data_IF_131901614189
#
_entry.id   IF_131901614189
#
_cell.length_a   1.000
_cell.length_b   1.000
_cell.length_c   1.000
_cell.angle_alpha   90.00
_cell.angle_beta   90.00
_cell.angle_gamma   90.00
#
_symmetry.space_group_name_H-M   'P 1'
#
loop_
_entity.id
_entity.type
_entity.pdbx_description
1 polymer ?
#
# COMPACT_ATOMS: atom_id res chain seq x y z
N UNK A 1 -21.23 33.03 50.42
CA UNK A 1 -20.15 32.76 49.55
C UNK A 1 -19.70 31.21 49.35
N UNK A 2 -20.95 30.14 49.35
CA UNK A 2 -20.83 28.87 49.35
C UNK A 2 -21.25 28.25 47.88
N UNK A 3 -21.57 28.80 46.95
CA UNK A 3 -21.96 28.04 45.80
C UNK A 3 -20.61 28.34 44.43
N UNK A 4 -20.01 29.63 44.90
CA UNK A 4 -18.82 29.71 43.81
C UNK A 4 -18.14 28.80 43.77
N UNK A 5 -17.67 27.91 44.95
CA UNK A 5 -16.37 26.65 45.19
C UNK A 5 -16.62 25.51 44.28
N UNK A 6 -18.13 25.40 44.15
CA UNK A 6 -18.57 23.80 43.65
C UNK A 6 -18.45 23.90 42.17
N UNK A 7 -18.64 24.91 41.69
CA UNK A 7 -18.09 25.28 39.91
C UNK A 7 -17.22 24.95 39.69
N UNK A 8 -15.96 25.06 40.30
CA UNK A 8 -14.40 24.89 39.92
C UNK A 8 -14.06 23.22 40.14
N UNK A 9 -14.96 22.68 41.14
CA UNK A 9 -14.62 20.86 40.78
C UNK A 9 -15.37 20.45 39.73
N UNK A 10 -16.36 20.99 39.07
CA UNK A 10 -17.25 20.54 38.13
C UNK A 10 -16.32 20.63 36.52
N UNK A 11 -15.84 21.52 36.35
CA UNK A 11 -14.77 21.80 35.08
C UNK A 11 -13.95 21.41 34.83
N UNK A 12 -12.97 20.65 36.06
CA UNK A 12 -12.30 19.56 36.12
C UNK A 12 -12.32 18.42 36.12
N UNK A 13 -13.83 17.75 36.47
CA UNK A 13 -14.10 16.66 36.11
C UNK A 13 -14.37 16.29 34.85
N UNK A 14 -14.75 17.23 34.37
CA UNK A 14 -14.93 17.39 32.47
C UNK A 14 -13.94 17.32 31.33
N UNK A 15 -12.93 17.83 31.87
CA UNK A 15 -12.08 17.62 30.91
C UNK A 15 -10.53 16.99 31.02
N UNK A 16 -11.39 15.49 31.86
CA UNK A 16 -10.47 14.32 31.69
C UNK A 16 -11.49 13.22 30.63
N UNK A 17 -12.58 13.45 30.20
CA UNK A 17 -13.03 12.71 29.13
C UNK A 17 -12.72 13.26 27.55
N UNK A 18 -11.89 13.89 27.64
CA UNK A 18 -11.27 14.22 25.69
C UNK A 18 -9.59 13.15 25.93
N UNK A 19 -10.72 11.88 25.82
CA UNK A 19 -9.27 11.03 25.86
C UNK A 19 -8.66 11.43 24.44
N UNK A 20 -7.38 11.44 24.27
CA UNK A 20 -6.23 11.77 23.30
C UNK A 20 -7.40 11.32 21.45
N UNK A 21 -7.71 12.42 20.63
CA UNK A 21 -8.18 11.73 19.75
C UNK A 21 -7.34 11.37 18.54
N UNK A 22 -7.34 10.06 18.99
CA UNK A 22 -6.76 9.12 18.12
C UNK A 22 -7.16 9.10 16.45
N UNK A 23 -6.25 9.36 15.69
CA UNK A 23 -6.48 9.67 14.64
C UNK A 23 -6.87 8.37 13.91
N UNK A 24 -8.31 8.60 13.58
CA UNK A 24 -9.08 7.59 12.77
C UNK A 24 -8.27 6.80 11.45
N UNK A 25 -7.46 7.41 11.11
CA UNK A 25 -6.45 7.20 9.97
C UNK A 25 -6.18 5.03 9.82
N UNK A 26 -6.22 5.10 8.41
CA UNK A 26 -5.82 3.49 8.24
C UNK A 26 -4.39 3.43 8.88
N UNK A 27 -4.42 1.95 9.57
CA UNK A 27 -2.98 1.77 9.76
C UNK A 27 -2.58 0.45 9.38
N UNK A 28 -0.35 0.94 9.14
CA UNK A 28 0.35 0.21 8.48
C UNK A 28 0.92 -0.28 9.42
N UNK A 29 1.65 -1.54 9.84
CA UNK A 29 3.13 -1.95 10.19
C UNK A 29 4.26 -2.29 9.81
N UNK A 30 5.05 -1.65 10.84
CA UNK A 30 6.71 -1.86 9.77
C UNK A 30 7.02 -3.45 10.23
N UNK A 31 7.59 -3.74 8.68
CA UNK A 31 7.82 -5.54 8.39
C UNK A 31 9.15 -5.58 8.77
N UNK A 32 10.24 -4.36 8.29
CA UNK A 32 11.58 -4.49 8.30
C UNK A 32 12.14 -4.48 9.63
N UNK A 33 13.22 -4.79 9.95
CA UNK A 33 14.15 -4.92 11.25
C UNK A 33 14.14 -3.13 11.69
N UNK A 34 14.33 -2.08 10.24
CA UNK A 34 14.48 -0.87 10.67
C UNK A 34 13.96 -0.25 9.63
N UNK A 35 13.11 0.51 9.71
CA UNK A 35 12.44 1.74 8.33
C UNK A 35 12.80 3.14 8.70
N UNK A 36 13.09 3.85 8.10
CA UNK A 36 13.63 4.96 7.94
C UNK A 36 12.37 5.73 7.22
N UNK A 37 12.33 7.32 8.00
CA UNK A 37 11.12 7.98 7.75
C UNK A 37 11.44 9.30 7.47
N UNK A 38 11.50 9.69 6.20
CA UNK A 38 11.94 10.74 5.37
C UNK A 38 10.97 11.98 5.43
N UNK A 39 11.99 13.34 5.49
CA UNK A 39 11.61 14.37 5.76
C UNK A 39 10.65 14.61 3.99
N UNK A 40 10.96 14.32 2.87
CA UNK A 40 10.56 14.29 1.93
C UNK A 40 10.09 12.70 1.01
N UNK A 41 9.79 12.62 0.15
CA UNK A 41 9.69 11.59 -0.74
C UNK A 41 10.76 11.11 -1.53
N UNK A 42 12.06 11.14 -0.88
CA UNK A 42 13.48 10.86 -1.10
C UNK A 42 14.24 10.07 -0.04
N UNK A 43 15.44 9.97 -0.77
CA UNK A 43 16.12 8.83 0.22
C UNK A 43 17.19 9.85 0.45
N UNK A 44 17.40 10.58 -0.48
CA UNK A 44 18.94 11.75 -0.04
C UNK A 44 18.07 13.08 0.89
N UNK A 45 16.82 12.65 1.48
CA UNK A 45 15.96 13.62 2.54
C UNK A 45 16.53 13.43 3.72
N UNK A 46 16.73 15.03 4.65
CA UNK A 46 16.89 14.39 6.00
C UNK A 46 15.74 13.19 6.35
N UNK A 47 16.50 12.31 7.23
CA UNK A 47 15.65 11.20 7.97
C UNK A 47 15.18 11.84 9.33
N UNK A 48 13.81 11.95 9.35
CA UNK A 48 13.05 12.69 10.70
C UNK A 48 13.50 11.61 11.81
N UNK A 49 12.93 10.40 11.28
CA UNK A 49 13.15 9.40 12.33
C UNK A 49 13.55 7.70 11.79
N UNK A 50 13.97 6.88 12.41
CA UNK A 50 14.55 5.22 12.07
C UNK A 50 13.22 4.59 13.29
N UNK A 51 12.13 3.58 12.59
CA UNK A 51 11.38 2.80 13.77
C UNK A 51 12.01 1.30 13.38
N UNK A 52 11.05 0.87 14.66
CA UNK A 52 11.40 -0.78 14.57
C UNK A 52 10.36 -1.39 14.04
N UNK A 53 11.04 -2.77 13.88
CA UNK A 53 9.43 -3.64 13.17
C UNK A 53 8.69 -4.16 14.37
N UNK A 54 7.68 -4.02 13.76
CA UNK A 54 6.10 -3.65 14.39
C UNK A 54 5.69 -2.52 14.26
N UNK A 55 6.12 -1.15 14.28
CA UNK A 55 5.87 0.30 15.13
C UNK A 55 4.53 0.23 13.96
N UNK A 56 3.51 0.68 14.81
CA UNK A 56 2.39 0.62 13.70
C UNK A 56 2.14 2.49 13.58
N UNK A 57 2.42 2.84 12.48
CA UNK A 57 1.72 4.41 12.00
C UNK A 57 0.78 4.34 11.47
N UNK A 58 0.48 5.61 11.12
CA UNK A 58 -0.87 6.13 10.36
C UNK A 58 -0.48 6.32 9.20
N UNK A 59 -1.70 6.07 8.30
CA UNK A 59 -1.73 6.32 7.00
C UNK A 59 -2.06 7.19 6.50
N UNK A 60 -1.21 8.60 5.34
CA UNK A 60 -2.47 9.80 5.26
C UNK A 60 -2.48 9.13 3.58
N UNK A 61 -3.81 9.47 3.42
CA UNK A 61 -4.56 9.25 2.05
C UNK A 61 -4.03 10.18 1.59
N UNK A 62 -2.85 10.20 1.22
CA UNK A 62 -2.37 11.46 0.01
C UNK A 62 -2.57 10.70 -1.48
N UNK A 63 -3.55 10.92 -2.23
CA UNK A 63 -4.08 10.82 -3.35
C UNK A 63 -2.81 10.89 -4.67
N UNK A 64 -2.36 10.06 -5.25
CA UNK A 64 -1.16 9.73 -6.73
C UNK A 64 0.00 10.46 -6.01
N UNK A 65 0.36 10.74 -5.26
CA UNK A 65 1.83 11.21 -5.15
C UNK A 65 2.75 9.28 -5.46
N UNK A 66 3.78 9.35 -6.07
CA UNK A 66 4.68 8.11 -6.17
C UNK A 66 4.21 6.88 -6.00
N UNK A 67 3.51 5.81 -5.92
CA UNK A 67 2.92 4.50 -5.53
C UNK A 67 4.01 3.65 -4.46
N UNK A 68 5.34 4.06 -4.44
CA UNK A 68 6.23 3.35 -3.90
C UNK A 68 6.67 4.51 -2.31
N UNK A 69 6.01 5.60 -2.20
CA UNK A 69 6.04 6.48 -0.30
C UNK A 69 4.71 6.72 -0.10
N UNK A 70 4.92 6.07 1.04
CA UNK A 70 3.51 6.54 1.93
C UNK A 70 3.97 7.61 2.85
N UNK A 71 2.74 8.80 3.09
CA UNK A 71 3.04 9.78 4.36
C UNK A 71 2.68 9.23 5.35
N UNK A 72 3.10 9.27 6.13
CA UNK A 72 2.58 8.64 7.76
C UNK A 72 2.70 9.98 8.92
N UNK A 73 1.93 9.69 9.90
CA UNK A 73 1.92 10.54 11.09
C UNK A 73 2.02 9.03 12.15
N UNK A 74 2.98 9.31 12.62
CA UNK A 74 3.31 8.63 14.53
C UNK A 74 3.40 9.65 15.25
N UNK A 75 3.69 8.94 16.88
CA UNK A 75 4.48 9.65 17.80
C UNK A 75 5.46 9.25 18.20
N UNK A 76 6.23 10.08 18.39
CA UNK A 76 7.74 9.79 18.21
C UNK A 76 7.93 9.64 19.56
N UNK A 77 8.52 8.30 20.04
CA UNK A 77 9.71 7.96 21.23
C UNK A 77 10.51 8.99 21.90
N UNK A 78 11.25 9.59 21.01
CA UNK A 78 12.08 10.76 21.54
C UNK A 78 11.12 11.93 22.06
N UNK A 79 10.61 12.26 20.96
CA UNK A 79 9.52 13.81 21.49
C UNK A 79 8.44 13.60 22.09
N UNK A 80 7.99 12.43 21.95
CA UNK A 80 7.12 12.22 22.85
C UNK A 80 5.68 13.35 21.64
N UNK A 81 5.92 14.09 20.54
CA UNK A 81 5.04 14.59 19.59
C UNK A 81 4.56 14.12 18.52
N UNK A 82 3.34 14.15 17.94
CA UNK A 82 3.40 13.57 16.67
C UNK A 82 3.88 14.31 15.33
N UNK A 83 4.64 13.25 14.97
CA UNK A 83 5.52 13.69 13.91
C UNK A 83 5.13 13.35 12.29
N UNK A 84 5.34 13.40 11.62
CA UNK A 84 4.78 13.35 10.24
C UNK A 84 6.01 12.62 9.19
N UNK A 85 6.03 12.31 7.79
CA UNK A 85 7.56 11.56 6.88
C UNK A 85 6.72 10.98 6.11
N UNK A 86 7.15 10.53 5.21
CA UNK A 86 7.71 9.32 4.26
C UNK A 86 8.34 8.20 4.11
N UNK A 87 7.45 7.32 4.33
CA UNK A 87 7.84 5.75 4.73
C UNK A 87 7.72 4.91 2.98
N UNK A 88 8.54 4.19 2.78
CA UNK A 88 8.50 3.37 1.68
C UNK A 88 7.57 2.03 1.79
N UNK A 89 6.55 2.23 1.16
CA UNK A 89 5.43 1.02 0.79
C UNK A 89 5.95 -0.22 1.14
N UNK A 90 7.04 -0.33 0.28
CA UNK A 90 7.65 -1.94 0.33
C UNK A 90 8.39 -2.25 1.85
N UNK A 91 7.99 -1.55 3.19
CA UNK A 91 8.44 -1.50 4.37
C UNK A 91 7.78 -1.70 4.96
N UNK A 92 6.26 -2.14 5.36
CA UNK A 92 5.31 -1.63 5.45
C UNK A 92 4.02 -2.69 5.28
N UNK A 93 3.22 -2.95 5.89
CA UNK A 93 2.06 -3.97 5.71
C UNK A 93 1.16 -3.05 6.20
N UNK A 94 -0.29 -3.32 5.19
CA UNK A 94 -1.64 -2.56 5.71
C UNK A 94 -1.99 -2.98 6.67
N UNK A 95 -2.51 -2.67 8.00
CA UNK A 95 -4.03 -3.38 8.84
C UNK A 95 -5.02 -2.96 9.00
N UNK A 96 -5.78 -2.65 7.60
CA UNK A 96 -7.26 -2.48 6.95
C UNK A 96 -7.65 -3.26 5.86
N UNK A 97 -8.58 -3.61 5.54
CA UNK A 97 -8.78 -3.94 4.42
C UNK A 97 -9.75 -2.51 3.31
N UNK A 98 -9.19 -2.45 2.52
CA UNK A 98 -10.13 -1.62 1.61
C UNK A 98 -11.01 -1.59 1.08
N UNK A 99 -12.07 -2.00 1.47
CA UNK A 99 -13.43 -2.59 0.91
C UNK A 99 -14.04 -1.33 -0.08
N UNK A 100 -13.67 -1.39 -0.96
CA UNK A 100 -14.71 -0.26 -1.78
C UNK A 100 -16.23 -1.52 -1.89
N UNK A 101 -17.00 -0.74 -1.11
CA UNK A 101 -18.43 -1.10 -1.18
C UNK A 101 -19.06 -0.46 -2.49
N UNK A 102 -19.27 -1.53 -3.61
CA UNK A 102 -20.40 -0.42 -4.62
C UNK A 102 -21.53 -1.32 -4.37
N UNK A 103 -22.39 -0.34 -4.11
CA UNK A 103 -23.74 -0.90 -4.47
C UNK A 103 -24.31 -1.49 -5.29
N UNK A 104 -24.38 -2.10 -6.33
CA UNK A 104 -24.60 -2.50 -7.36
C UNK A 104 -26.05 -3.23 -7.59
N UNK A 105 -27.19 -2.26 -8.15
CA UNK A 105 -28.57 -3.33 -8.38
C UNK A 105 -28.30 -3.80 -9.49
N UNK A 106 -28.27 -4.86 -9.13
CA UNK A 106 -28.43 -6.01 -10.05
C UNK A 106 -28.72 -6.35 -10.88
N UNK A 107 -28.29 -6.38 -12.91
CA UNK A 107 -29.20 -7.13 -13.87
C UNK A 107 -28.11 -8.37 -13.87
N UNK A 108 -28.58 -9.71 -13.57
CA UNK A 108 -28.00 -11.23 -13.94
C UNK A 108 -27.88 -10.93 -15.57
N UNK A 109 -26.84 -11.79 -15.99
CA UNK A 109 -26.60 -12.67 -16.99
C UNK A 109 -25.26 -13.61 -16.76
N UNK A 110 -25.44 -14.84 -16.85
CA UNK A 110 -24.30 -15.68 -16.55
C UNK A 110 -23.73 -15.62 -17.74
N UNK A 111 -22.47 -15.72 -17.03
CA UNK A 111 -21.20 -16.00 -17.89
C UNK A 111 -20.53 -17.00 -18.15
N UNK A 112 -20.95 -18.23 -17.33
CA UNK A 112 -20.32 -19.43 -17.42
C UNK A 112 -19.87 -20.41 -18.56
N UNK A 113 -18.90 -20.40 -18.76
CA UNK A 113 -18.67 -21.30 -20.04
C UNK A 113 -18.18 -20.95 -20.91
N UNK A 114 -17.18 -19.56 -20.97
CA UNK A 114 -15.65 -19.25 -22.23
C UNK A 114 -14.80 -18.90 -21.68
N UNK A 115 -14.22 -19.27 -20.51
CA UNK A 115 -12.38 -19.17 -20.29
C UNK A 115 -12.19 -20.39 -19.14
N UNK A 116 -11.77 -21.22 -20.47
CA UNK A 116 -11.09 -21.95 -19.68
C UNK A 116 -9.72 -21.70 -19.18
N UNK A 117 -9.64 -21.28 -18.19
CA UNK A 117 -8.16 -20.73 -17.10
C UNK A 117 -7.38 -21.69 -17.24
N UNK A 118 -6.63 -21.77 -18.50
CA UNK A 118 -5.62 -23.10 -18.73
C UNK A 118 -4.37 -22.00 -18.64
N UNK A 119 -4.04 -21.17 -17.37
CA UNK A 119 -2.58 -21.29 -16.83
C UNK A 119 -2.70 -20.60 -15.88
N UNK A 120 -2.23 -21.65 -14.96
CA UNK A 120 -2.59 -20.66 -13.50
C UNK A 120 -1.39 -20.03 -12.78
N UNK A 121 -1.35 -18.68 -12.34
CA UNK A 121 -0.23 -17.91 -11.84
C UNK A 121 1.26 -18.11 -12.31
N UNK A 122 1.58 -17.81 -12.61
CA UNK A 122 3.00 -17.10 -13.58
C UNK A 122 3.78 -18.42 -13.21
N UNK A 123 4.86 -18.74 -12.97
CA UNK A 123 5.78 -20.05 -12.72
C UNK A 123 6.91 -19.54 -11.92
N UNK A 124 7.01 -17.93 -11.69
CA UNK A 124 7.47 -17.42 -10.80
C UNK A 124 7.25 -17.47 -9.40
N UNK A 125 8.40 -17.46 -8.71
CA UNK A 125 7.99 -18.02 -6.98
C UNK A 125 8.81 -16.96 -6.41
N UNK A 126 8.48 -16.29 -4.81
CA UNK A 126 8.96 -15.34 -3.87
C UNK A 126 10.52 -16.26 -4.12
N UNK A 127 11.73 -15.61 -3.44
CA UNK A 127 12.99 -15.88 -3.75
C UNK A 127 13.98 -16.43 -4.81
N UNK A 128 13.15 -16.38 -5.69
CA UNK A 128 13.80 -16.33 -7.28
C UNK A 128 14.69 -15.36 -7.38
N UNK A 129 15.86 -16.17 -7.92
CA UNK A 129 17.02 -14.69 -8.48
C UNK A 129 16.55 -14.07 -9.89
N UNK A 130 16.88 -12.92 -10.17
CA UNK A 130 16.82 -12.23 -11.23
C UNK A 130 16.88 -12.72 -12.48
N UNK A 131 17.82 -13.51 -12.68
CA UNK A 131 18.50 -14.61 -13.71
C UNK A 131 17.20 -15.53 -13.84
N UNK A 132 17.19 -16.30 -12.76
CA UNK A 132 15.56 -17.14 -13.26
C UNK A 132 14.63 -16.21 -13.10
N UNK A 133 14.11 -15.28 -12.91
CA UNK A 133 13.23 -14.34 -13.53
C UNK A 133 13.27 -13.97 -15.33
N UNK A 134 14.37 -13.71 -15.53
CA UNK A 134 14.44 -13.52 -16.56
C UNK A 134 14.20 -14.96 -17.28
N UNK A 135 14.87 -16.21 -17.10
CA UNK A 135 14.78 -17.36 -18.13
C UNK A 135 13.41 -17.56 -18.59
N UNK A 136 12.60 -17.52 -17.38
CA UNK A 136 11.23 -17.55 -17.56
C UNK A 136 9.98 -16.30 -18.30
N UNK A 137 10.40 -14.94 -17.88
CA UNK A 137 10.01 -13.98 -18.36
C UNK A 137 10.59 -13.41 -19.81
N UNK A 138 11.79 -13.65 -20.30
CA UNK A 138 12.54 -13.20 -21.39
C UNK A 138 12.68 -11.73 -21.22
N UNK A 139 12.65 -10.56 -22.18
CA UNK A 139 13.61 -9.40 -22.41
C UNK A 139 12.88 -8.22 -21.17
N UNK A 140 13.24 -8.26 -20.10
CA UNK A 140 12.81 -7.03 -19.46
C UNK A 140 12.22 -5.40 -20.88
N UNK A 141 10.93 -4.93 -20.40
CA UNK A 141 11.35 -3.68 -20.93
C UNK A 141 11.80 -2.37 -20.00
N UNK A 142 11.77 -2.59 -18.64
CA UNK A 142 12.61 -1.42 -18.29
C UNK A 142 13.00 -1.93 -17.19
N UNK A 143 13.95 -1.18 -16.43
CA UNK A 143 14.58 -2.30 -15.71
C UNK A 143 15.04 -0.80 -14.53
N UNK A 144 14.53 -0.52 -13.10
CA UNK A 144 15.27 0.26 -12.94
C UNK A 144 15.66 -0.16 -10.69
N UNK A 145 16.91 0.96 -10.71
CA UNK A 145 17.50 0.34 -9.42
C UNK A 145 16.86 1.73 -8.13
N UNK A 146 15.87 1.32 -7.08
CA UNK A 146 16.24 2.70 -6.40
C UNK A 146 15.93 2.23 -4.67
N UNK A 147 16.63 2.82 -3.94
CA UNK A 147 16.38 2.50 -2.43
C UNK A 147 17.02 1.18 -2.38
N UNK A 148 17.69 0.71 -2.99
CA UNK A 148 18.20 -0.79 -2.74
C UNK A 148 17.68 -1.83 -3.12
N UNK A 149 16.35 -1.55 -3.59
CA UNK A 149 15.58 -2.54 -4.22
C UNK A 149 15.99 -2.44 -5.61
N UNK A 150 15.66 -3.42 -6.64
CA UNK A 150 15.65 -3.42 -8.11
C UNK A 150 14.53 -3.88 -8.35
N UNK A 151 13.95 -2.92 -9.56
CA UNK A 151 12.74 -3.37 -10.54
C UNK A 151 12.85 -3.55 -11.83
N UNK A 152 12.38 -4.89 -11.72
CA UNK A 152 12.21 -5.36 -13.44
C UNK A 152 10.94 -5.27 -13.76
N UNK A 153 10.42 -4.55 -14.96
CA UNK A 153 9.32 -4.46 -15.89
C UNK A 153 9.28 -5.18 -16.35
N UNK A 154 8.24 -5.79 -16.72
CA UNK A 154 7.80 -6.54 -18.47
C UNK A 154 6.19 -5.52 -18.96
N UNK A 155 6.23 -6.21 -19.93
CA UNK A 155 4.43 -5.65 -20.86
C UNK A 155 4.41 -7.03 -21.21
N UNK A 156 3.36 -7.39 -20.82
CA UNK A 156 2.45 -8.30 -21.38
C UNK A 156 0.82 -8.30 -21.29
N UNK A 157 0.19 -9.25 -22.40
CA UNK A 157 -1.00 -9.36 -22.20
C UNK A 157 -1.51 -10.03 -21.06
N UNK A 158 -2.20 -9.93 -20.15
CA UNK A 158 -3.00 -11.16 -19.28
C UNK A 158 -4.29 -10.74 -19.45
N UNK A 159 -5.25 -11.75 -19.81
CA UNK A 159 -6.80 -12.00 -20.14
C UNK A 159 -6.99 -11.35 -21.26
N UNK A 160 -6.46 -10.94 -22.10
CA UNK A 160 -6.61 -10.16 -23.43
C UNK A 160 -6.54 -8.68 -22.75
N UNK A 161 -5.94 -8.03 -21.88
CA UNK A 161 -5.84 -6.79 -21.21
C UNK A 161 -4.34 -6.46 -21.17
N UNK A 162 -3.90 -5.36 -21.92
CA UNK A 162 -2.23 -4.78 -21.55
C UNK A 162 -2.19 -4.75 -20.21
N UNK A 163 -0.87 -5.60 -19.74
CA UNK A 163 -0.55 -5.19 -18.56
C UNK A 163 0.91 -4.91 -18.11
N UNK A 164 1.66 -4.50 -17.01
CA UNK A 164 2.92 -4.05 -16.70
C UNK A 164 2.91 -5.14 -15.23
N UNK A 165 4.15 -5.86 -15.57
CA UNK A 165 4.32 -6.75 -14.58
C UNK A 165 5.40 -6.45 -13.89
N UNK A 166 5.32 -6.00 -12.51
CA UNK A 166 6.90 -5.20 -12.08
C UNK A 166 7.02 -6.65 -10.84
N UNK A 167 8.17 -7.05 -11.04
CA UNK A 167 9.09 -8.21 -10.29
C UNK A 167 9.86 -6.77 -9.33
N UNK A 168 9.92 -6.94 -8.11
CA UNK A 168 10.66 -6.30 -7.29
C UNK A 168 11.97 -7.14 -6.60
N UNK A 169 12.83 -6.68 -6.47
CA UNK A 169 14.06 -7.58 -5.47
C UNK A 169 14.55 -6.85 -4.73
N UNK A 170 15.24 -7.44 -3.41
CA UNK A 170 15.70 -7.17 -2.32
C UNK A 170 16.93 -7.89 -2.88
N UNK A 171 18.05 -7.24 -2.98
CA UNK A 171 19.74 -8.07 -3.79
C UNK A 171 19.51 -8.81 -5.04
N UNK A 172 19.61 -10.04 -4.41
CA UNK A 172 18.93 -10.72 -5.79
C UNK A 172 17.88 -12.01 -5.68
N UNK A 173 16.69 -11.67 -4.27
CA UNK A 173 16.14 -12.32 -4.42
C UNK A 173 14.67 -11.32 -4.54
N UNK A 174 13.75 -12.29 -5.18
CA UNK A 174 12.52 -11.51 -5.77
C UNK A 174 11.04 -11.63 -4.17
N UNK A 175 10.93 -10.69 -3.68
CA UNK A 175 9.81 -10.21 -2.51
C UNK A 175 8.87 -9.83 -3.02
N UNK A 176 8.43 -8.97 -4.17
CA UNK A 176 7.21 -8.74 -4.83
C UNK A 176 7.02 -8.32 -5.72
N UNK A 177 6.08 -8.96 -6.51
CA UNK A 177 5.14 -8.82 -7.88
C UNK A 177 4.07 -8.05 -7.85
N UNK A 178 3.87 -7.08 -8.77
CA UNK A 178 2.58 -6.50 -9.10
C UNK A 178 2.78 -6.56 -10.37
N UNK A 179 1.04 -6.76 -10.89
CA UNK A 179 -0.03 -6.48 -11.71
C UNK A 179 -0.30 -4.97 -11.93
N UNK A 180 -0.03 -4.60 -13.25
CA UNK A 180 -1.00 -2.91 -13.01
C UNK A 180 -1.36 -2.84 -14.81
N UNK A 181 -2.32 -3.45 -14.48
CA UNK A 181 -3.18 -3.36 -15.96
C UNK A 181 -3.52 -1.38 -16.32
N UNK A 182 -3.34 -1.51 -17.96
CA UNK A 182 -2.94 -0.39 -18.57
C UNK A 182 -4.32 0.49 -19.25
N UNK A 183 -5.28 -0.25 -18.92
CA UNK A 183 -6.52 0.13 -19.60
C UNK A 183 -7.16 1.39 -19.06
N UNK A 184 -7.48 2.24 -20.50
CA UNK A 184 -8.06 3.54 -20.15
C UNK A 184 -9.32 3.42 -20.39
N UNK A 185 -10.36 3.18 -19.35
CA UNK A 185 -12.25 3.58 -20.11
C UNK A 185 -12.61 4.84 -19.75
N UNK A 186 -13.61 5.17 -20.67
CA UNK A 186 -14.15 6.50 -20.56
C UNK A 186 -15.38 6.34 -19.55
N UNK A 187 -15.87 5.54 -19.14
CA UNK A 187 -16.91 5.11 -18.38
C UNK A 187 -16.26 4.11 -17.32
N UNK A 188 -16.95 4.62 -15.94
CA UNK A 188 -16.15 3.78 -15.11
C UNK A 188 -16.84 1.78 -14.22
N UNK A 189 -18.42 1.69 -15.36
CA UNK A 189 -18.80 0.94 -15.40
C UNK A 189 -17.88 -0.31 -16.19
N UNK A 190 -17.05 -0.02 -16.91
CA UNK A 190 -16.07 -0.74 -17.76
C UNK A 190 -15.02 -1.78 -16.74
N UNK A 191 -14.75 -0.93 -16.12
CA UNK A 191 -13.69 -1.19 -15.27
C UNK A 191 -13.85 -2.60 -14.08
N UNK A 192 -15.63 -2.69 -13.99
CA UNK A 192 -16.53 -3.30 -13.30
C UNK A 192 -16.20 -4.91 -14.07
N UNK A 193 -16.50 -4.78 -15.30
CA UNK A 193 -16.62 -5.62 -16.59
C UNK A 193 -14.90 -6.59 -16.85
N UNK A 194 -13.69 -5.47 -16.47
CA UNK A 194 -12.65 -6.28 -16.62
C UNK A 194 -12.60 -6.81 -15.23
N UNK A 195 -12.72 -6.30 -14.16
CA UNK A 195 -12.69 -6.46 -12.61
C UNK A 195 -12.94 -8.19 -12.99
N UNK A 196 -14.61 -8.25 -13.33
CA UNK A 196 -15.26 -9.12 -13.24
C UNK A 196 -14.59 -10.62 -14.07
N UNK A 197 -13.90 -10.36 -15.23
CA UNK A 197 -12.93 -11.28 -16.03
C UNK A 197 -11.82 -11.68 -15.27
N UNK A 198 -11.27 -10.82 -14.54
CA UNK A 198 -9.81 -10.76 -13.83
C UNK A 198 -9.81 -11.84 -12.33
N UNK A 199 -11.39 -11.36 -11.79
CA UNK A 199 -11.68 -12.77 -10.60
C UNK A 199 -11.81 -14.28 -10.93
N UNK A 200 -12.58 -14.68 -12.17
CA UNK A 200 -12.63 -15.65 -11.77
C UNK A 200 -11.46 -16.26 -12.77
N UNK A 201 -10.53 -15.94 -12.73
CA UNK A 201 -8.90 -16.41 -13.16
C UNK A 201 -8.05 -16.60 -11.78
#
# INVERSE_FOLDING_TARGET
MAVLRNIFFIIIFFSFLAGPLLPSGKKIRVIAEKANIYFKADKNSPIVETVAKGTILTLQDTGRVKKIWLFVYFASEKSGMTISGYILDALVERLFVVTKIVTIKGEDESLEDKYKFKDYFRETRWGMSKNQVFELEGESSHQEKSYGLETVRYRKKAIGLECSIEFIFAGNKLIKAKYIFLEQHKHESQYIGDYKKLKIG
#
